data_IF_989837184733
#
_entry.id   IF_989837184733
#
_cell.length_a   1.000
_cell.length_b   1.000
_cell.length_c   1.000
_cell.angle_alpha   90.00
_cell.angle_beta   90.00
_cell.angle_gamma   90.00
#
_symmetry.space_group_name_H-M   'P 1'
#
loop_
_entity.id
_entity.type
_entity.pdbx_description
1 polymer ?
#
# COMPACT_ATOMS: atom_id res chain seq x y z
N UNK A 1 6.30 -38.75 -23.82
CA UNK A 1 6.41 -38.94 -22.02
C UNK A 1 5.27 -39.29 -21.32
N UNK A 2 5.80 -40.52 -20.23
CA UNK A 2 5.04 -41.72 -19.48
C UNK A 2 4.07 -40.48 -18.29
N UNK A 3 3.17 -40.48 -18.00
CA UNK A 3 2.01 -39.78 -17.29
C UNK A 3 3.09 -39.89 -15.67
N UNK A 4 3.90 -41.27 -15.75
CA UNK A 4 4.64 -41.33 -14.53
C UNK A 4 5.50 -39.96 -14.00
N UNK A 5 6.45 -39.97 -15.57
CA UNK A 5 6.92 -38.62 -14.99
C UNK A 5 6.30 -37.29 -14.95
N UNK A 6 5.22 -37.05 -15.59
CA UNK A 6 4.80 -35.63 -15.21
C UNK A 6 4.16 -35.54 -13.70
N UNK A 7 3.87 -36.99 -13.48
CA UNK A 7 3.75 -36.93 -11.99
C UNK A 7 4.44 -36.26 -10.81
N UNK A 8 5.96 -37.29 -11.17
CA UNK A 8 7.05 -37.27 -10.34
C UNK A 8 7.58 -35.44 -10.76
N UNK A 9 7.29 -35.03 -11.77
CA UNK A 9 8.08 -33.98 -11.98
C UNK A 9 7.19 -32.66 -11.37
N UNK A 10 5.91 -33.00 -10.92
CA UNK A 10 4.85 -32.08 -10.61
C UNK A 10 4.68 -31.47 -9.08
N UNK A 11 5.26 -33.17 -8.37
CA UNK A 11 5.64 -33.61 -7.04
C UNK A 11 6.45 -32.62 -6.69
N UNK A 12 8.31 -33.14 -7.34
CA UNK A 12 9.38 -32.24 -7.00
C UNK A 12 9.31 -30.79 -7.09
N UNK A 13 8.53 -30.39 -8.02
CA UNK A 13 8.24 -28.75 -8.31
C UNK A 13 7.08 -28.27 -7.00
N UNK A 14 6.58 -28.99 -6.36
CA UNK A 14 5.77 -28.64 -5.62
C UNK A 14 6.20 -28.42 -4.34
N UNK A 15 7.33 -29.74 -4.18
CA UNK A 15 8.22 -29.62 -2.55
C UNK A 15 9.16 -28.54 -2.69
N UNK A 16 9.87 -28.27 -3.49
CA UNK A 16 11.05 -27.16 -3.63
C UNK A 16 10.17 -25.81 -3.75
N UNK A 17 9.08 -25.54 -4.20
CA UNK A 17 7.99 -24.45 -3.79
C UNK A 17 7.25 -24.29 -2.89
N UNK A 18 7.29 -25.02 -2.20
CA UNK A 18 6.84 -25.10 -0.83
C UNK A 18 8.52 -25.12 0.16
N UNK A 19 9.25 -25.75 0.08
CA UNK A 19 10.80 -25.24 0.66
C UNK A 19 10.94 -24.20 0.58
N UNK A 20 10.96 -23.14 -0.52
CA UNK A 20 11.31 -21.54 -0.87
C UNK A 20 9.77 -20.98 0.29
N UNK A 21 8.87 -20.79 0.09
CA UNK A 21 7.59 -20.74 0.66
C UNK A 21 7.75 -20.57 1.82
N UNK A 22 8.40 -21.42 3.03
CA UNK A 22 8.88 -21.78 4.12
C UNK A 22 9.77 -21.09 4.65
N UNK A 23 11.00 -20.84 3.63
CA UNK A 23 12.34 -19.87 3.86
C UNK A 23 11.97 -18.53 3.97
N UNK A 24 11.05 -18.03 2.91
CA UNK A 24 11.03 -16.40 2.69
C UNK A 24 9.88 -16.13 3.68
N UNK A 25 8.81 -17.03 4.20
CA UNK A 25 7.97 -16.89 4.92
C UNK A 25 8.59 -17.61 6.65
N UNK A 26 9.13 -16.88 6.97
CA UNK A 26 9.97 -17.09 8.32
C UNK A 26 8.88 -17.56 9.34
N UNK A 27 7.63 -18.69 9.40
CA UNK A 27 6.88 -19.13 10.51
C UNK A 27 7.45 -19.28 11.91
N UNK A 28 7.82 -18.13 12.04
CA UNK A 28 8.65 -18.26 13.77
C UNK A 28 6.99 -18.49 14.65
N UNK A 29 7.14 -20.09 14.96
CA UNK A 29 5.95 -20.60 15.78
C UNK A 29 6.28 -19.98 17.07
N UNK A 30 6.06 -19.09 18.01
CA UNK A 30 6.27 -18.88 19.29
C UNK A 30 6.84 -20.19 20.12
N UNK A 31 8.03 -20.47 20.27
CA UNK A 31 7.95 -21.90 21.76
C UNK A 31 7.84 -21.24 22.89
N UNK A 32 6.79 -21.19 23.34
CA UNK A 32 6.54 -20.72 24.92
C UNK A 32 5.72 -20.17 25.37
N UNK A 33 5.36 -19.77 26.55
CA UNK A 33 4.65 -18.33 27.14
C UNK A 33 5.16 -17.03 26.18
N UNK A 34 4.56 -16.27 25.56
CA UNK A 34 4.67 -14.96 24.20
C UNK A 34 4.44 -13.77 25.61
N UNK A 35 4.78 -13.21 26.07
CA UNK A 35 4.70 -12.07 27.20
C UNK A 35 3.73 -10.91 26.30
N UNK A 36 2.60 -10.24 26.65
CA UNK A 36 1.69 -9.04 25.70
C UNK A 36 3.01 -8.35 25.58
N UNK A 37 4.24 -7.75 26.15
CA UNK A 37 5.14 -6.87 25.84
C UNK A 37 5.78 -7.64 24.71
N UNK A 38 6.26 -8.76 24.36
CA UNK A 38 6.92 -9.19 23.10
C UNK A 38 6.04 -9.19 21.68
N UNK A 39 4.50 -9.57 22.32
CA UNK A 39 3.66 -9.24 20.77
C UNK A 39 3.91 -7.79 20.29
N UNK A 40 3.60 -7.31 21.41
CA UNK A 40 3.39 -5.72 21.44
C UNK A 40 4.77 -4.80 20.17
N UNK A 41 5.84 -5.47 20.81
CA UNK A 41 7.11 -5.12 20.30
C UNK A 41 7.51 -5.30 18.72
N UNK A 42 6.78 -6.25 18.65
CA UNK A 42 6.65 -7.31 17.18
C UNK A 42 5.58 -6.15 16.35
N UNK A 43 4.27 -6.02 16.86
CA UNK A 43 3.57 -5.46 16.33
C UNK A 43 4.02 -3.61 15.72
N UNK A 44 5.18 -3.11 16.46
CA UNK A 44 5.10 -2.29 16.43
C UNK A 44 6.75 -1.59 14.95
N UNK A 45 7.34 -2.83 15.50
CA UNK A 45 8.52 -3.34 14.64
C UNK A 45 7.75 -3.10 13.08
N UNK A 46 6.65 -4.05 13.02
CA UNK A 46 6.28 -4.26 11.82
C UNK A 46 5.18 -3.20 11.15
N UNK A 47 4.77 -2.58 12.13
CA UNK A 47 4.10 -0.66 11.54
C UNK A 47 4.94 -0.05 11.18
N UNK A 48 6.33 0.06 11.99
CA UNK A 48 6.97 1.32 11.35
C UNK A 48 7.07 1.16 10.09
N UNK A 49 7.09 2.65 9.80
CA UNK A 49 6.83 2.78 8.09
C UNK A 49 8.40 2.31 7.79
N UNK A 50 8.64 1.66 6.97
CA UNK A 50 10.06 1.63 6.19
C UNK A 50 10.56 2.86 6.34
N UNK A 51 12.24 3.13 6.01
CA UNK A 51 12.77 4.38 6.51
C UNK A 51 12.86 4.81 5.12
N UNK A 52 12.28 5.36 4.42
CA UNK A 52 11.38 5.99 2.95
C UNK A 52 11.77 7.49 3.40
N UNK A 53 12.83 8.56 2.48
CA UNK A 53 13.08 9.77 2.84
C UNK A 53 11.40 10.03 3.39
N UNK A 54 11.55 10.95 4.11
CA UNK A 54 9.99 11.91 4.50
C UNK A 54 9.91 12.44 3.39
N UNK A 55 8.94 12.35 2.42
CA UNK A 55 8.72 13.35 1.35
C UNK A 55 8.08 14.09 1.98
N UNK A 56 8.82 15.76 1.49
CA UNK A 56 8.46 17.27 1.98
C UNK A 56 6.45 17.36 2.02
N UNK A 57 6.12 18.19 3.27
CA UNK A 57 5.27 17.81 3.40
C UNK A 57 4.17 18.35 2.45
N UNK A 58 2.87 17.72 1.83
CA UNK A 58 2.26 18.76 0.70
C UNK A 58 1.69 20.10 0.72
N UNK A 59 2.15 20.67 0.01
CA UNK A 59 1.68 21.83 -0.31
C UNK A 59 -0.29 22.13 -0.38
N UNK A 60 0.01 22.82 0.99
CA UNK A 60 -1.66 23.15 0.03
C UNK A 60 -2.00 24.56 -0.11
N UNK A 61 -0.76 25.39 -0.82
CA UNK A 61 -1.24 26.49 -1.82
C UNK A 61 -1.97 26.35 -2.74
N UNK A 62 -3.28 26.66 -3.20
CA UNK A 62 -3.67 26.54 -4.55
C UNK A 62 -2.40 26.44 -5.70
N UNK A 63 -2.77 25.64 -6.54
CA UNK A 63 -2.10 25.71 -7.74
C UNK A 63 -2.15 26.96 -8.48
N UNK A 64 -0.92 27.60 -8.85
CA UNK A 64 -0.68 28.37 -9.72
C UNK A 64 -1.35 28.69 -11.71
N UNK A 65 -1.67 26.80 -11.54
CA UNK A 65 -2.43 26.83 -13.06
C UNK A 65 -3.31 25.35 -12.56
N UNK A 66 -4.94 25.26 -13.52
CA UNK A 66 -5.35 24.32 -13.72
C UNK A 66 -5.00 22.90 -13.46
N UNK A 67 -5.62 21.71 -12.91
CA UNK A 67 -4.92 20.48 -12.86
C UNK A 67 -5.15 19.76 -14.01
N UNK A 68 -4.44 18.89 -14.87
CA UNK A 68 -4.71 17.63 -15.60
C UNK A 68 -5.85 16.74 -15.11
N UNK A 69 -6.59 16.28 -14.86
CA UNK A 69 -7.22 15.31 -14.51
C UNK A 69 -6.27 14.32 -13.83
N UNK A 70 -5.57 13.43 -14.75
CA UNK A 70 -4.65 12.59 -13.52
C UNK A 70 -3.95 13.74 -12.51
N UNK A 71 -3.56 14.89 -12.79
CA UNK A 71 -2.78 15.38 -11.47
C UNK A 71 -3.83 15.48 -9.98
N UNK A 72 -5.14 16.41 -10.79
CA UNK A 72 -6.39 16.26 -9.98
C UNK A 72 -6.45 14.65 -9.06
N UNK A 73 -6.43 13.77 -9.56
CA UNK A 73 -6.46 12.42 -8.72
C UNK A 73 -5.11 12.14 -7.80
N UNK A 74 -3.88 12.55 -8.37
CA UNK A 74 -3.41 12.34 -7.56
C UNK A 74 -3.02 13.25 -6.42
N UNK A 75 -3.26 14.40 -6.65
CA UNK A 75 -3.94 15.38 -5.46
C UNK A 75 -4.53 15.20 -4.06
N UNK A 76 -5.78 14.71 -4.92
CA UNK A 76 -6.89 14.62 -3.80
C UNK A 76 -6.48 13.07 -3.09
N UNK A 77 -5.54 12.27 -3.66
CA UNK A 77 -4.50 10.91 -3.29
C UNK A 77 -3.65 12.07 -2.03
N UNK A 78 -2.59 12.32 -2.47
CA UNK A 78 -1.74 13.54 -1.58
C UNK A 78 -2.20 14.08 -0.17
N UNK A 79 -3.81 14.30 -0.59
CA UNK A 79 -4.20 14.99 0.44
C UNK A 79 -5.43 14.56 1.17
N UNK A 80 -5.18 13.07 1.02
CA UNK A 80 -6.68 12.28 2.23
C UNK A 80 -6.73 13.08 3.42
N UNK A 81 -6.12 13.66 4.13
CA UNK A 81 -6.17 13.81 5.38
C UNK A 81 -7.05 15.24 5.42
N UNK A 82 -7.03 16.07 4.33
CA UNK A 82 -7.37 17.41 3.97
C UNK A 82 -8.93 17.14 3.73
N UNK A 83 -9.56 18.80 4.28
CA UNK A 83 -11.03 18.86 4.09
C UNK A 83 -11.48 19.64 2.52
N UNK A 84 -12.09 19.72 1.66
CA UNK A 84 -12.56 20.09 0.31
C UNK A 84 -12.51 21.70 0.89
N UNK A 85 -12.97 22.16 1.84
CA UNK A 85 -13.50 23.46 2.38
C UNK A 85 -12.16 23.98 2.94
N UNK A 86 -10.82 22.94 3.64
CA UNK A 86 -9.82 23.54 4.04
C UNK A 86 -8.76 23.88 3.25
N UNK A 87 -9.00 23.12 2.65
CA UNK A 87 -7.43 22.95 1.39
C UNK A 87 -7.44 23.30 0.10
N UNK A 88 -7.11 24.88 -0.06
CA UNK A 88 -7.28 24.80 -1.44
C UNK A 88 -6.68 24.26 -2.88
N UNK A 89 -5.52 23.60 -2.72
CA UNK A 89 -4.72 22.27 -3.14
C UNK A 89 -6.29 21.47 -3.78
N UNK A 90 -7.12 20.83 -2.75
CA UNK A 90 -7.84 19.96 -2.90
C UNK A 90 -8.62 19.98 -2.94
N UNK A 91 -9.06 21.90 -2.98
CA UNK A 91 -10.71 22.17 -3.85
C UNK A 91 -10.56 22.61 -5.39
N UNK A 92 -9.16 23.16 -5.39
CA UNK A 92 -8.92 22.85 -7.47
C UNK A 92 -8.73 21.65 -7.68
N UNK A 93 -8.15 20.55 -7.09
CA UNK A 93 -8.42 19.11 -7.80
C UNK A 93 -9.72 18.78 -7.72
N UNK A 94 -10.63 18.81 -7.01
CA UNK A 94 -11.39 18.61 -7.07
C UNK A 94 -12.89 19.26 -8.07
N UNK A 95 -12.56 20.36 -8.30
CA UNK A 95 -13.41 21.10 -9.22
C UNK A 95 -13.38 20.59 -10.66
N UNK A 96 -11.88 20.48 -10.91
CA UNK A 96 -11.62 19.66 -11.99
C UNK A 96 -12.12 18.27 -12.27
N UNK A 97 -11.90 17.31 -11.12
CA UNK A 97 -13.01 16.04 -11.26
C UNK A 97 -14.40 15.87 -11.52
N UNK A 98 -15.10 17.34 -10.94
CA UNK A 98 -16.28 17.68 -11.24
C UNK A 98 -16.56 17.97 -12.44
N UNK A 99 -16.10 19.09 -12.82
CA UNK A 99 -15.69 19.32 -14.68
C UNK A 99 -15.58 18.34 -15.48
N UNK A 100 -14.53 17.55 -15.07
CA UNK A 100 -14.46 16.17 -15.94
C UNK A 100 -15.72 15.31 -15.81
N UNK A 101 -16.48 14.95 -14.71
CA UNK A 101 -17.70 14.10 -14.88
C UNK A 101 -16.90 12.67 -13.51
N UNK A 102 -16.06 13.37 -13.16
CA UNK A 102 -15.38 12.04 -12.29
C UNK A 102 -15.66 12.07 -10.93
N UNK A 103 -16.71 13.03 -10.23
CA UNK A 103 -17.08 13.29 -8.89
C UNK A 103 -18.36 14.27 -9.12
N UNK A 104 -19.30 12.99 -8.81
CA UNK A 104 -20.79 14.02 -8.87
C UNK A 104 -20.94 14.62 -7.44
N UNK A 105 -20.68 15.80 -7.02
CA UNK A 105 -21.28 16.67 -5.46
C UNK A 105 -22.65 15.36 -5.28
N UNK A 106 -22.35 15.33 -4.39
CA UNK A 106 -23.64 15.02 -3.25
C UNK A 106 -24.36 16.15 -2.45
#
# INVERSE_FOLDING_TARGET
MGGWQVFAATMVLVGAMAVVVLNVRPQRLPTGRTSVAEIRRRVLAESAPPAMPVAAAPSHRAPDHGFEVPEAHRTMQEHLDCSVAACPRKAAAYRVLVEAGRIKPR
#
